data_IF_131404018025
#
_entry.id   IF_131404018025
#
_cell.length_a   1.000
_cell.length_b   1.000
_cell.length_c   1.000
_cell.angle_alpha   90.00
_cell.angle_beta   90.00
_cell.angle_gamma   90.00
#
_symmetry.space_group_name_H-M   'P 1'
#
loop_
_entity.id
_entity.type
_entity.pdbx_description
1 polymer ?
#
# COMPACT_ATOMS: atom_id res chain seq x y z
N UNK A 1 9.63 -5.22 28.91
CA UNK A 1 9.61 -4.02 29.22
C UNK A 1 8.29 -2.76 28.03
N UNK A 2 7.57 -2.16 28.54
CA UNK A 2 6.52 -1.53 27.68
C UNK A 2 7.05 -0.42 28.01
N UNK A 3 6.71 0.72 26.79
CA UNK A 3 6.75 2.22 27.45
C UNK A 3 5.55 2.12 28.36
N UNK A 4 5.90 2.56 29.94
CA UNK A 4 4.32 2.74 30.46
C UNK A 4 3.20 3.58 30.02
N UNK A 5 3.60 4.34 29.15
CA UNK A 5 2.41 5.22 28.70
C UNK A 5 1.54 5.77 27.36
N UNK A 6 1.17 4.56 27.01
CA UNK A 6 -0.24 4.45 26.27
C UNK A 6 -0.91 4.66 27.18
N UNK A 7 -1.06 5.46 28.28
CA UNK A 7 -2.60 6.96 28.86
C UNK A 7 -2.95 7.99 27.83
N UNK A 8 -1.96 8.12 26.67
CA UNK A 8 -2.79 9.18 25.83
C UNK A 8 -3.19 8.17 24.77
N UNK A 9 -3.01 7.04 24.62
CA UNK A 9 -2.85 6.31 23.37
C UNK A 9 -3.94 5.24 23.22
N UNK A 10 -5.05 5.23 23.83
CA UNK A 10 -5.60 4.10 24.49
C UNK A 10 -5.95 3.00 23.21
N UNK A 11 -6.94 3.65 22.02
CA UNK A 11 -6.92 3.18 20.98
C UNK A 11 -5.77 2.12 20.26
N UNK A 12 -4.94 3.00 20.41
CA UNK A 12 -3.86 2.03 19.47
C UNK A 12 -2.67 0.95 20.64
N UNK A 13 -2.99 1.19 21.72
CA UNK A 13 -2.54 0.18 22.71
C UNK A 13 -4.14 -0.68 22.54
N UNK A 14 -5.44 -0.66 22.49
CA UNK A 14 -6.39 -1.85 22.30
C UNK A 14 -6.19 -2.42 20.63
N UNK A 15 -5.68 -1.67 19.66
CA UNK A 15 -4.86 -2.37 18.57
C UNK A 15 -4.17 -3.67 18.91
N UNK A 16 -2.40 -3.05 19.37
CA UNK A 16 -2.39 -3.97 19.49
C UNK A 16 -1.98 -5.17 21.28
N UNK A 17 -3.03 -4.74 21.97
CA UNK A 17 -3.27 -5.77 22.70
C UNK A 17 -4.05 -7.07 21.68
N UNK A 18 -4.23 -6.84 21.20
CA UNK A 18 -4.62 -8.64 20.35
C UNK A 18 -3.69 -9.63 19.88
N UNK A 19 -2.41 -8.49 20.09
CA UNK A 19 -1.02 -9.48 19.75
C UNK A 19 -0.73 -10.33 21.03
N UNK A 20 -1.45 -9.84 22.17
CA UNK A 20 -1.14 -10.09 23.49
C UNK A 20 -1.97 -11.04 23.81
N UNK A 21 -2.80 -11.65 23.29
CA UNK A 21 -3.94 -12.46 23.68
C UNK A 21 -3.41 -14.05 22.67
N UNK A 22 -3.42 -15.36 23.71
CA UNK A 22 -3.17 -16.51 22.89
C UNK A 22 -3.98 -17.45 22.61
N UNK A 23 -5.69 -16.94 22.74
CA UNK A 23 -5.96 -17.92 22.58
C UNK A 23 -6.43 -18.05 20.51
N UNK A 24 -6.07 -18.94 20.18
CA UNK A 24 -6.04 -19.08 18.74
C UNK A 24 -7.53 -19.60 18.33
N UNK A 25 -7.76 -18.71 17.77
CA UNK A 25 -9.03 -19.07 16.61
C UNK A 25 -8.41 -20.01 15.86
N UNK A 26 -9.96 -20.84 15.43
CA UNK A 26 -9.63 -21.66 13.51
C UNK A 26 -9.61 -20.55 12.67
N UNK A 27 -8.45 -20.51 12.00
CA UNK A 27 -8.20 -19.75 11.05
C UNK A 27 -9.05 -20.12 9.75
N UNK A 28 -9.66 -19.34 9.15
CA UNK A 28 -10.44 -19.38 8.11
C UNK A 28 -10.57 -18.62 6.66
N UNK A 29 -9.52 -17.63 6.73
CA UNK A 29 -9.76 -16.65 6.23
C UNK A 29 -8.41 -17.01 4.92
N UNK A 30 -8.32 -16.75 3.75
CA UNK A 30 -7.50 -17.63 2.98
C UNK A 30 -6.35 -16.34 2.66
N UNK A 31 -5.65 -16.97 3.06
CA UNK A 31 -3.90 -15.58 3.13
C UNK A 31 -2.83 -16.70 2.17
N UNK A 32 -3.55 -17.49 1.51
CA UNK A 32 -2.65 -18.48 -0.21
C UNK A 32 -2.47 -17.34 -1.43
N UNK A 33 -3.23 -16.30 -1.53
CA UNK A 33 -3.03 -15.82 -2.54
C UNK A 33 -3.30 -13.92 -2.64
N UNK A 34 -2.43 -13.30 -3.23
CA UNK A 34 -2.78 -11.63 -2.88
C UNK A 34 -3.36 -11.17 -4.38
N UNK A 35 -3.71 -10.56 -4.20
CA UNK A 35 -4.42 -9.93 -5.02
C UNK A 35 -3.82 -8.28 -5.43
N UNK A 36 -3.05 -7.96 -6.02
CA UNK A 36 -2.53 -6.65 -6.27
C UNK A 36 -3.49 -5.68 -6.94
N UNK A 37 -3.65 -4.29 -6.48
CA UNK A 37 -4.39 -3.65 -7.02
C UNK A 37 -3.65 -2.29 -7.18
N UNK A 38 -3.46 -2.16 -8.98
CA UNK A 38 -2.16 -0.83 -9.41
C UNK A 38 -3.69 0.69 -9.28
N UNK A 39 -3.72 1.57 -9.65
CA UNK A 39 -4.50 2.80 -9.78
C UNK A 39 -3.34 3.22 -10.61
N UNK A 40 -3.86 3.62 -12.40
CA UNK A 40 -3.37 4.47 -13.07
C UNK A 40 -4.29 5.74 -13.71
N UNK A 41 -3.27 6.88 -14.14
CA UNK A 41 -3.92 7.87 -14.47
C UNK A 41 -3.01 8.53 -15.36
N UNK A 42 -2.37 8.34 -16.40
CA UNK A 42 -1.55 8.77 -17.13
C UNK A 42 -1.66 9.34 -18.46
N UNK A 43 -2.05 11.18 -18.25
CA UNK A 43 -2.69 11.60 -19.47
C UNK A 43 -2.07 12.46 -19.59
N UNK A 44 -2.00 13.58 -20.89
CA UNK A 44 -1.57 14.98 -20.94
C UNK A 44 -1.93 16.13 -19.71
N UNK A 45 -3.32 15.62 -18.75
CA UNK A 45 -3.51 16.95 -18.22
C UNK A 45 -2.39 16.63 -16.43
N UNK A 46 -2.33 15.08 -16.25
CA UNK A 46 -1.23 14.92 -14.96
C UNK A 46 0.05 14.93 -16.02
N UNK A 47 0.53 14.45 -16.73
CA UNK A 47 1.95 14.09 -17.42
C UNK A 47 2.51 15.51 -18.35
N UNK A 48 1.13 16.11 -19.40
CA UNK A 48 1.28 17.18 -19.62
C UNK A 48 3.04 17.97 -19.75
N UNK A 49 3.77 17.87 -20.54
CA UNK A 49 5.45 19.19 -20.45
C UNK A 49 5.78 18.71 -18.63
N UNK A 50 5.83 17.95 -17.65
CA UNK A 50 5.73 18.17 -16.36
C UNK A 50 7.11 17.27 -16.41
N UNK A 51 8.08 17.63 -15.46
CA UNK A 51 9.03 16.69 -14.74
C UNK A 51 8.65 16.51 -13.81
N UNK A 52 9.17 15.47 -13.12
CA UNK A 52 9.35 14.89 -12.00
C UNK A 52 10.38 15.48 -11.26
N UNK A 53 10.36 16.25 -9.54
CA UNK A 53 11.06 17.16 -9.75
C UNK A 53 12.24 16.27 -8.87
N UNK A 54 11.73 14.41 -8.26
CA UNK A 54 13.11 14.00 -7.59
C UNK A 54 13.61 13.02 -8.52
N UNK A 55 13.11 12.78 -9.74
CA UNK A 55 14.01 11.36 -10.70
C UNK A 55 14.30 12.84 -11.79
N UNK A 56 14.10 14.17 -12.21
CA UNK A 56 14.49 14.85 -13.31
C UNK A 56 13.96 14.18 -14.67
N UNK A 57 13.38 13.49 -14.45
CA UNK A 57 12.66 13.00 -15.56
C UNK A 57 11.24 13.04 -16.15
N UNK A 58 10.78 13.12 -17.60
CA UNK A 58 9.15 13.19 -17.74
C UNK A 58 7.98 12.62 -16.78
N UNK A 59 7.36 13.15 -16.38
CA UNK A 59 6.06 12.64 -15.85
C UNK A 59 5.65 10.62 -15.73
N UNK A 60 5.49 10.64 -17.70
CA UNK A 60 5.25 9.66 -17.83
C UNK A 60 5.96 8.44 -17.79
N UNK A 61 7.15 8.98 -18.16
CA UNK A 61 8.43 7.70 -17.84
C UNK A 61 8.67 7.40 -16.46
N UNK A 62 8.62 8.54 -15.45
CA UNK A 62 8.38 8.75 -13.86
C UNK A 62 7.82 7.34 -13.27
N UNK A 63 6.30 7.66 -13.87
CA UNK A 63 5.22 6.80 -13.08
C UNK A 63 5.39 5.38 -13.72
N UNK A 64 5.78 5.46 -15.38
CA UNK A 64 5.98 4.04 -16.04
C UNK A 64 6.94 3.19 -15.60
N UNK A 65 8.23 3.93 -15.08
CA UNK A 65 9.22 3.18 -14.03
C UNK A 65 9.37 2.46 -13.01
N UNK A 66 8.12 3.57 -12.04
CA UNK A 66 7.67 3.03 -11.03
C UNK A 66 6.44 1.54 -11.28
N UNK A 67 5.53 1.35 -12.25
CA UNK A 67 4.58 0.50 -12.25
C UNK A 67 5.66 -1.08 -12.79
N UNK A 68 6.56 -0.54 -13.91
CA UNK A 68 8.06 -1.97 -14.25
C UNK A 68 9.04 -2.23 -12.85
N UNK A 69 9.07 -1.28 -11.64
CA UNK A 69 9.34 -2.08 -10.34
C UNK A 69 8.65 -2.78 -9.94
N UNK A 70 7.45 -2.18 -9.57
CA UNK A 70 6.26 -3.49 -9.03
C UNK A 70 6.31 -4.82 -9.69
N UNK A 71 5.86 -4.56 -11.23
CA UNK A 71 6.23 -5.48 -11.98
C UNK A 71 7.81 -6.38 -12.01
N UNK A 72 8.68 -5.99 -11.62
CA UNK A 72 9.93 -7.04 -11.35
C UNK A 72 9.74 -8.02 -10.06
N UNK A 73 9.12 -6.75 -8.78
CA UNK A 73 8.80 -7.42 -7.72
C UNK A 73 7.91 -8.02 -7.54
N UNK A 74 6.68 -8.33 -8.02
CA UNK A 74 5.72 -9.56 -8.66
C UNK A 74 6.41 -10.58 -9.25
N UNK A 75 7.09 -10.44 -9.72
CA UNK A 75 7.55 -11.81 -10.99
C UNK A 75 9.04 -12.24 -9.53
N UNK A 76 9.90 -11.37 -8.93
CA UNK A 76 10.35 -11.81 -7.69
C UNK A 76 9.60 -12.63 -7.05
N UNK A 77 8.54 -12.35 -6.28
CA UNK A 77 7.47 -12.77 -5.55
C UNK A 77 6.71 -13.96 -6.10
N UNK A 78 6.46 -13.93 -7.30
CA UNK A 78 6.46 -15.67 -8.94
C UNK A 78 7.29 -16.51 -8.25
N UNK A 79 8.52 -16.08 -8.59
CA UNK A 79 9.77 -16.66 -8.53
C UNK A 79 9.72 -17.65 -6.94
N UNK A 80 9.36 -17.08 -5.86
CA UNK A 80 9.63 -17.52 -4.88
C UNK A 80 8.20 -18.34 -4.43
N UNK A 81 7.20 -19.00 -5.66
CA UNK A 81 6.33 -19.61 -5.51
C UNK A 81 4.59 -18.60 -4.46
N UNK A 82 4.97 -17.61 -4.53
CA UNK A 82 3.67 -16.86 -4.38
C UNK A 82 2.35 -16.22 -5.10
N UNK A 83 1.09 -16.88 -4.90
CA UNK A 83 0.18 -17.09 -5.86
C UNK A 83 -0.39 -15.41 -6.10
N UNK A 84 -0.08 -14.77 -7.23
CA UNK A 84 -0.36 -13.19 -7.06
C UNK A 84 -1.29 -13.41 -8.38
N UNK A 85 -2.52 -12.20 -8.61
CA UNK A 85 -3.29 -11.50 -9.53
C UNK A 85 -2.95 -10.14 -9.62
N UNK A 86 -2.80 -9.30 -10.89
CA UNK A 86 -2.88 -8.08 -10.53
C UNK A 86 -3.86 -7.68 -11.55
N UNK A 87 -4.10 -6.67 -10.83
CA UNK A 87 -5.91 -5.81 -11.31
C UNK A 87 -5.26 -4.41 -11.70
N UNK A 88 -5.42 -3.73 -12.97
CA UNK A 88 -4.82 -2.13 -13.12
C UNK A 88 -6.25 -1.60 -13.39
N UNK A 89 -6.39 -0.83 -12.45
CA UNK A 89 -7.67 0.58 -12.28
C UNK A 89 -7.61 1.76 -13.03
N UNK A 90 -7.52 1.81 -14.29
CA UNK A 90 -7.09 3.02 -15.30
C UNK A 90 -8.22 3.63 -15.28
N UNK A 91 -7.69 5.21 -14.35
CA UNK A 91 -8.86 6.33 -14.26
C UNK A 91 -8.28 7.51 -15.87
N UNK A 92 -8.71 6.68 -17.11
CA UNK A 92 -8.34 7.88 -18.68
C UNK A 92 -6.96 8.21 -18.60
N UNK A 93 -5.92 7.06 -18.47
CA UNK A 93 -4.95 6.91 -19.39
C UNK A 93 -5.34 7.09 -20.40
N UNK A 94 -4.06 7.97 -21.73
CA UNK A 94 -4.18 7.99 -22.89
C UNK A 94 -3.55 6.86 -23.70
N UNK A 95 -3.86 6.65 -25.02
CA UNK A 95 -4.07 5.30 -25.74
C UNK A 95 -2.24 5.01 -25.12
N UNK A 96 -1.24 6.28 -25.55
CA UNK A 96 -0.05 5.87 -25.82
C UNK A 96 0.63 5.43 -24.54
N UNK A 97 0.25 5.88 -23.48
CA UNK A 97 0.41 5.41 -22.14
C UNK A 97 -0.21 4.05 -21.73
N UNK A 98 -1.25 3.81 -22.27
CA UNK A 98 -2.13 2.44 -21.71
C UNK A 98 -1.37 1.53 -22.79
N UNK A 99 -0.88 1.82 -23.84
CA UNK A 99 0.04 0.75 -24.68
C UNK A 99 1.06 0.61 -23.87
N UNK A 100 2.16 1.50 -23.41
CA UNK A 100 3.39 1.16 -22.65
C UNK A 100 2.88 0.36 -20.88
N UNK A 101 1.90 0.52 -20.56
CA UNK A 101 1.01 -0.24 -19.51
C UNK A 101 0.80 -1.43 -19.62
N UNK A 102 0.29 -1.89 -21.05
CA UNK A 102 0.10 -3.24 -21.46
C UNK A 102 1.48 -3.61 -21.76
N UNK A 103 2.50 -3.19 -22.35
CA UNK A 103 3.62 -3.72 -22.87
C UNK A 103 4.44 -4.26 -21.31
N UNK A 104 4.43 -3.43 -20.23
CA UNK A 104 4.78 -3.68 -18.86
C UNK A 104 4.12 -4.85 -18.35
N UNK A 105 2.90 -4.91 -18.62
CA UNK A 105 1.90 -6.08 -18.20
C UNK A 105 2.37 -7.31 -18.58
N UNK A 106 3.03 -7.57 -20.21
CA UNK A 106 2.62 -8.55 -20.89
C UNK A 106 4.22 -9.53 -19.80
N UNK A 107 5.20 -8.39 -19.41
CA UNK A 107 6.36 -9.15 -18.58
C UNK A 107 5.99 -9.60 -17.30
N UNK A 108 4.57 -9.16 -16.45
CA UNK A 108 4.36 -9.97 -15.54
C UNK A 108 4.43 -11.45 -15.84
N UNK A 109 4.75 -12.02 -14.87
CA UNK A 109 4.37 -13.75 -14.17
C UNK A 109 3.34 -14.16 -13.56
N UNK A 110 2.36 -13.42 -13.35
CA UNK A 110 0.99 -13.50 -13.24
C UNK A 110 0.13 -13.18 -13.83
N UNK A 111 -1.33 -13.58 -14.08
CA UNK A 111 -2.53 -13.75 -14.12
C UNK A 111 -2.75 -11.83 -14.34
N UNK A 112 -2.84 -11.03 -15.35
CA UNK A 112 -3.54 -9.52 -14.82
C UNK A 112 -4.33 -9.54 -15.45
N UNK A 113 -5.19 -7.66 -15.16
CA UNK A 113 -6.36 -7.35 -16.49
C UNK A 113 -6.25 -5.84 -16.28
N UNK A 114 -6.42 -5.51 -17.19
CA UNK A 114 -7.06 -3.88 -16.78
C UNK A 114 -8.58 -3.78 -16.52
N UNK A 115 -9.07 -2.80 -16.10
CA UNK A 115 -10.27 -2.19 -15.65
C UNK A 115 -10.31 -0.79 -15.96
N UNK A 116 -11.00 -0.34 -16.99
CA UNK A 116 -11.25 1.05 -16.79
C UNK A 116 -12.21 1.37 -15.66
N UNK A 117 -12.27 2.43 -15.04
CA UNK A 117 -12.95 3.08 -14.12
C UNK A 117 -14.27 3.65 -14.61
N UNK A 118 -15.00 3.20 -13.59
CA UNK A 118 -16.65 4.09 -13.85
C UNK A 118 -16.54 5.44 -14.14
N UNK A 119 -16.02 6.33 -12.74
CA UNK A 119 -15.70 7.52 -13.03
C UNK A 119 -14.74 7.71 -12.70
N UNK A 120 -14.27 9.03 -13.30
CA UNK A 120 -13.42 9.80 -12.81
C UNK A 120 -12.99 10.11 -12.34
N UNK A 121 -11.14 10.70 -11.54
CA UNK A 121 -11.28 11.41 -10.26
C UNK A 121 -10.77 10.42 -9.56
N UNK A 122 -9.43 11.07 -8.08
CA UNK A 122 -8.95 10.87 -7.41
C UNK A 122 -9.71 9.63 -6.24
N UNK A 123 -11.06 10.33 -6.02
CA UNK A 123 -11.72 9.56 -4.83
C UNK A 123 -12.55 8.39 -5.70
N UNK A 124 -13.32 8.81 -7.07
CA UNK A 124 -14.04 8.02 -7.54
C UNK A 124 -13.48 6.25 -7.46
N UNK A 125 -12.33 6.87 -8.20
CA UNK A 125 -10.69 5.37 -8.81
C UNK A 125 -10.52 4.94 -7.18
N UNK A 126 -9.96 5.60 -6.58
CA UNK A 126 -10.06 4.72 -4.75
C UNK A 126 -10.86 4.09 -4.61
N UNK A 127 -12.31 4.89 -4.35
CA UNK A 127 -12.95 4.06 -3.91
C UNK A 127 -13.93 2.56 -4.53
N UNK A 128 -13.93 2.60 -6.16
CA UNK A 128 -14.12 1.70 -6.56
C UNK A 128 -13.03 0.14 -6.40
N UNK A 129 -11.63 1.11 -6.53
CA UNK A 129 -10.24 0.22 -5.95
C UNK A 129 -10.60 -0.38 -4.61
N UNK A 130 -10.81 0.29 -3.56
CA UNK A 130 -11.18 -0.70 -2.66
C UNK A 130 -12.67 -1.45 -2.19
N UNK A 131 -13.89 -0.77 -2.92
CA UNK A 131 -14.56 -2.09 -3.23
C UNK A 131 -14.58 -3.05 -3.98
N UNK A 132 -13.76 -3.30 -4.78
CA UNK A 132 -12.90 -4.31 -5.33
C UNK A 132 -12.76 -5.68 -4.93
N UNK A 133 -12.31 -5.18 -3.56
CA UNK A 133 -11.86 -6.46 -2.41
C UNK A 133 -12.59 -6.66 -1.59
N UNK A 134 -13.93 -6.18 -1.59
CA UNK A 134 -15.31 -6.70 -0.54
C UNK A 134 -15.67 -8.27 -1.14
N UNK A 135 -16.19 -8.67 -0.24
CA UNK A 135 -16.31 -10.66 -0.20
C UNK A 135 -15.13 -11.32 -1.02
N UNK A 136 -14.22 -11.08 -1.48
CA UNK A 136 -13.49 -12.12 -1.99
C UNK A 136 -12.46 -12.87 -1.49
N UNK A 137 -12.56 -12.61 0.40
CA UNK A 137 -11.59 -13.65 0.91
C UNK A 137 -10.27 -13.77 0.67
N UNK A 138 -9.47 -12.81 0.65
CA UNK A 138 -8.14 -12.93 -0.28
C UNK A 138 -7.04 -11.40 0.85
N UNK A 139 -5.75 -11.67 0.19
CA UNK A 139 -5.00 -10.86 0.55
C UNK A 139 -5.23 -9.88 -0.23
N UNK A 140 -5.21 -8.12 0.07
CA UNK A 140 -4.96 -7.46 -1.18
C UNK A 140 -3.68 -6.80 -0.60
N UNK A 141 -2.92 -5.97 -1.74
CA UNK A 141 -2.19 -4.75 -2.19
C UNK A 141 -2.68 -3.52 -2.57
N UNK A 142 -3.24 -2.46 -2.09
CA UNK A 142 -3.54 -1.44 -3.07
C UNK A 142 -2.72 -0.43 -3.08
N UNK A 143 -2.22 -0.37 -4.56
CA UNK A 143 -1.06 0.48 -4.67
C UNK A 143 -1.45 1.84 -5.94
N UNK A 144 -0.89 2.83 -6.15
CA UNK A 144 -0.52 3.91 -6.79
C UNK A 144 0.63 3.70 -7.62
N UNK A 145 0.53 4.10 -9.06
CA UNK A 145 1.57 4.46 -10.21
C UNK A 145 2.84 5.40 -9.42
N UNK A 146 2.73 5.83 -8.95
CA UNK A 146 4.13 6.14 -8.44
C UNK A 146 4.78 6.21 -7.47
N UNK A 147 4.63 4.57 -6.39
CA UNK A 147 5.61 3.91 -5.67
C UNK A 147 6.54 3.25 -6.30
N UNK A 148 7.76 3.50 -6.02
CA UNK A 148 8.76 2.68 -6.18
C UNK A 148 9.53 1.81 -5.24
N UNK A 149 9.28 0.18 -5.78
CA UNK A 149 9.45 -0.82 -5.24
C UNK A 149 10.71 -1.82 -5.49
N UNK A 150 11.33 -2.13 -4.16
CA UNK A 150 12.33 -2.69 -4.21
C UNK A 150 12.40 -4.79 -4.96
N UNK A 151 13.09 -4.85 -5.07
CA UNK A 151 13.49 -6.74 -6.06
C UNK A 151 12.24 -7.41 -5.02
N UNK A 152 12.39 -7.74 -4.01
CA UNK A 152 11.95 -7.84 -2.65
C UNK A 152 10.66 -7.61 -2.20
N UNK A 153 10.05 -6.66 -2.60
CA UNK A 153 9.06 -5.58 -1.85
C UNK A 153 7.65 -6.51 -1.57
N UNK A 154 7.02 -7.19 -2.25
CA UNK A 154 6.16 -8.08 -2.18
C UNK A 154 6.39 -9.33 -1.59
N UNK A 155 7.33 -9.52 -1.83
CA UNK A 155 7.18 -11.84 -1.45
C UNK A 155 7.42 -10.98 0.47
N UNK A 156 8.55 -9.51 0.90
CA UNK A 156 8.29 -9.36 2.31
C UNK A 156 7.21 -9.06 3.20
N UNK A 157 6.34 -8.21 2.10
CA UNK A 157 5.07 -8.18 2.73
C UNK A 157 4.20 -9.17 2.77
N UNK A 158 4.09 -10.08 2.22
CA UNK A 158 3.39 -11.73 2.21
C UNK A 158 3.92 -12.40 3.43
N UNK A 159 5.25 -12.53 3.23
CA UNK A 159 5.70 -12.97 4.23
C UNK A 159 5.64 -12.73 5.61
N UNK A 160 5.77 -11.47 5.63
CA UNK A 160 5.33 -10.99 7.41
C UNK A 160 3.88 -10.54 7.83
N UNK A 161 3.23 -10.70 6.94
CA UNK A 161 1.74 -11.05 6.68
C UNK A 161 1.20 -11.93 7.68
N UNK A 162 1.97 -13.28 6.22
CA UNK A 162 1.67 -14.45 7.08
C UNK A 162 1.74 -14.89 8.21
N UNK A 163 3.55 -14.73 8.60
CA UNK A 163 4.04 -14.98 9.91
C UNK A 163 3.21 -14.08 11.09
N UNK A 164 2.80 -13.31 11.17
CA UNK A 164 1.92 -12.57 11.88
C UNK A 164 0.73 -13.32 12.27
N UNK A 165 -0.34 -13.20 11.03
CA UNK A 165 -1.17 -13.71 11.31
C UNK A 165 -1.22 -15.12 11.74
N UNK A 166 -0.39 -16.12 11.42
CA UNK A 166 -0.47 -17.63 11.85
C UNK A 166 0.26 -17.50 13.46
N UNK A 167 0.92 -16.41 13.70
CA UNK A 167 1.43 -16.68 15.29
C UNK A 167 -0.32 -16.07 16.18
N UNK A 168 -0.61 -14.69 15.56
CA UNK A 168 -1.54 -14.30 16.67
C UNK A 168 -3.04 -14.17 16.70
N UNK A 169 -3.64 -15.02 15.21
CA UNK A 169 -5.06 -15.22 14.55
C UNK A 169 -5.54 -14.01 13.85
N UNK A 170 -4.92 -12.96 13.80
CA UNK A 170 -5.39 -10.97 14.48
C UNK A 170 -4.88 -11.00 12.61
N UNK A 171 -5.66 -10.27 11.71
CA UNK A 171 -5.52 -9.31 10.59
C UNK A 171 -4.51 -8.40 10.99
N UNK A 172 -3.55 -7.91 10.03
CA UNK A 172 -3.00 -6.51 10.14
C UNK A 172 -3.05 -5.36 8.87
N UNK A 173 -2.47 -4.30 8.88
CA UNK A 173 -2.22 -3.20 7.99
C UNK A 173 -0.93 -3.29 7.70
N UNK A 174 -0.12 -3.45 6.56
CA UNK A 174 0.92 -3.21 6.23
C UNK A 174 1.10 -1.96 5.30
N UNK A 175 2.00 -0.67 5.51
CA UNK A 175 2.50 -0.12 4.90
C UNK A 175 3.55 0.24 4.45
N UNK A 176 3.56 0.44 2.93
CA UNK A 176 5.55 -0.49 2.23
C UNK A 176 6.71 0.82 2.53
N UNK A 177 6.50 1.57 3.40
CA UNK A 177 7.29 2.90 3.89
C UNK A 177 6.41 3.43 4.92
N UNK A 178 7.17 3.87 6.13
CA UNK A 178 7.41 4.86 7.00
C UNK A 178 6.86 5.93 6.51
N UNK A 179 5.58 6.59 7.01
CA UNK A 179 4.92 7.97 7.06
C UNK A 179 5.93 8.98 7.75
N UNK A 180 5.88 10.09 6.56
CA UNK A 180 7.65 10.83 6.83
C UNK A 180 7.41 11.94 7.95
N UNK A 181 5.83 11.83 8.48
CA UNK A 181 5.81 12.90 9.62
C UNK A 181 5.77 12.06 10.78
N UNK A 182 6.34 10.89 10.64
CA UNK A 182 6.34 9.92 11.88
C UNK A 182 7.85 10.26 13.01
N UNK A 183 8.57 11.27 12.21
CA UNK A 183 10.08 11.53 12.74
C UNK A 183 10.30 13.10 13.00
N UNK A 184 8.81 13.81 12.44
CA UNK A 184 9.12 15.29 12.73
C UNK A 184 7.73 16.00 13.43
N UNK A 185 6.28 15.43 13.40
CA UNK A 185 5.44 15.79 13.96
C UNK A 185 4.61 15.21 14.76
N UNK A 186 4.71 13.83 14.29
CA UNK A 186 3.85 12.55 15.31
C UNK A 186 4.87 11.72 15.35
N UNK A 187 4.71 11.45 16.96
CA UNK A 187 5.28 10.51 17.73
C UNK A 187 4.43 10.05 18.53
N UNK A 188 5.02 8.48 18.10
CA UNK A 188 4.06 7.50 19.14
C UNK A 188 4.70 6.62 19.53
N UNK A 189 4.96 5.30 20.90
CA UNK A 189 5.42 4.54 21.00
C UNK A 189 4.76 3.34 20.23
N UNK A 190 6.18 3.26 19.62
CA UNK A 190 6.43 1.75 18.54
C UNK A 190 7.00 0.49 19.04
N UNK A 191 6.45 -0.61 18.40
CA UNK A 191 7.49 -1.67 18.66
C UNK A 191 8.36 -1.90 17.50
N UNK A 192 9.44 -2.70 17.86
CA UNK A 192 9.79 -3.14 16.68
C UNK A 192 10.21 -4.54 16.56
N UNK A 193 9.64 -5.22 15.57
CA UNK A 193 9.79 -6.72 15.46
C UNK A 193 10.42 -7.22 14.58
N UNK A 194 11.38 -8.29 14.97
CA UNK A 194 11.95 -9.00 13.50
C UNK A 194 11.40 -9.41 12.58
N UNK A 195 11.41 -9.63 11.18
CA UNK A 195 11.04 -9.99 10.32
C UNK A 195 12.34 -10.63 9.48
N UNK A 196 11.50 -11.85 8.57
CA UNK A 196 12.45 -12.45 8.05
C UNK A 196 13.94 -12.03 7.21
N UNK A 197 13.74 -10.88 6.96
CA UNK A 197 15.31 -9.89 6.12
C UNK A 197 15.60 -8.54 6.69
N UNK A 198 14.48 -7.55 7.32
CA UNK A 198 14.10 -7.01 7.63
C UNK A 198 12.98 -6.23 8.99
N UNK A 199 13.60 -5.47 9.64
CA UNK A 199 12.73 -5.04 10.88
C UNK A 199 11.21 -4.53 10.78
N UNK A 200 10.41 -4.40 11.59
CA UNK A 200 9.16 -4.09 10.73
C UNK A 200 8.70 -3.20 12.10
N UNK A 201 8.50 -1.62 11.80
CA UNK A 201 8.07 -1.23 13.29
C UNK A 201 6.40 -0.95 12.82
N UNK A 202 6.05 -0.62 14.03
CA UNK A 202 4.22 -0.63 14.21
C UNK A 202 3.65 0.99 14.19
N UNK A 203 2.90 1.07 13.01
CA UNK A 203 2.44 2.32 12.50
C UNK A 203 0.76 3.01 13.38
N UNK A 204 0.82 4.33 12.96
CA UNK A 204 -0.67 4.60 13.24
C UNK A 204 -1.04 5.80 12.18
N UNK A 205 -0.11 5.80 11.06
CA UNK A 205 -0.60 6.77 9.74
C UNK A 205 0.18 5.81 8.61
N UNK A 206 -0.44 6.04 7.59
CA UNK A 206 -0.68 5.59 6.13
C UNK A 206 -1.32 6.29 5.36
N UNK A 207 -0.61 6.46 3.67
CA UNK A 207 -0.90 6.55 2.57
C UNK A 207 -2.18 5.61 2.49
N UNK A 208 -3.10 5.59 1.23
CA UNK A 208 -3.98 4.66 0.81
C UNK A 208 -3.26 3.82 0.06
N UNK A 209 -2.06 3.89 0.06
CA UNK A 209 -1.00 2.53 -0.70
C UNK A 209 -1.21 1.32 1.22
N UNK A 210 -1.28 0.30 0.91
CA UNK A 210 -1.55 -0.52 1.93
C UNK A 210 -1.81 -1.74 1.46
N UNK A 211 -1.03 -3.17 2.12
CA UNK A 211 -1.54 -4.37 2.20
C UNK A 211 -2.50 -4.74 3.52
N UNK A 212 -3.24 -5.82 3.27
CA UNK A 212 -4.56 -6.12 3.91
C UNK A 212 -5.26 -7.38 3.54
N UNK A 213 -6.04 -7.85 4.57
CA UNK A 213 -7.12 -9.00 3.90
C UNK A 213 -8.28 -8.07 3.88
N UNK A 214 -8.74 -8.75 2.46
CA UNK A 214 -10.32 -8.16 2.09
C UNK A 214 -11.56 -8.22 3.29
N UNK A 215 -11.29 -8.70 4.75
CA UNK A 215 -12.30 -9.00 5.44
C UNK A 215 -11.84 -7.41 6.13
N UNK A 216 -10.65 -7.08 6.43
CA UNK A 216 -10.78 -5.76 6.96
C UNK A 216 -11.67 -4.65 5.82
N UNK A 217 -11.31 -4.44 4.88
CA UNK A 217 -12.31 -4.01 3.83
C UNK A 217 -13.90 -4.14 4.33
N UNK A 218 -14.32 -4.98 4.38
CA UNK A 218 -15.68 -5.55 4.94
C UNK A 218 -16.36 -4.82 5.79
N UNK A 219 -15.56 -5.27 7.40
CA UNK A 219 -15.39 -4.68 8.26
C UNK A 219 -15.52 -3.47 8.54
N UNK A 220 -14.61 -2.87 7.97
CA UNK A 220 -14.51 -1.28 8.31
C UNK A 220 -14.92 -0.12 6.67
N UNK A 221 -15.96 -0.89 5.93
CA UNK A 221 -16.28 -0.16 5.11
C UNK A 221 -16.39 1.38 4.60
N UNK A 222 -17.12 2.50 6.14
CA UNK A 222 -17.41 2.89 6.60
C UNK A 222 -16.07 3.86 6.14
N UNK A 223 -14.85 3.71 6.49
CA UNK A 223 -13.21 4.19 6.87
C UNK A 223 -13.29 4.29 5.23
N UNK A 224 -13.17 3.63 3.95
CA UNK A 224 -13.46 3.34 2.80
C UNK A 224 -14.43 3.89 1.82
N UNK A 225 -15.77 4.09 2.23
CA UNK A 225 -17.05 4.84 1.41
C UNK A 225 -16.63 6.52 1.51
N UNK A 226 -15.84 6.36 2.23
CA UNK A 226 -15.82 7.91 2.36
C UNK A 226 -14.46 8.59 1.65
N UNK A 227 -13.46 7.71 1.22
CA UNK A 227 -12.21 8.07 0.14
C UNK A 227 -13.13 8.74 -1.64
N UNK A 228 -14.46 8.13 -2.16
CA UNK A 228 -15.26 9.07 -2.26
C UNK A 228 -15.04 10.53 -3.02
N UNK A 229 -14.40 10.91 -1.27
CA UNK A 229 -14.71 12.60 -1.14
C UNK A 229 -13.61 13.39 -1.41
N UNK A 230 -11.86 11.94 -1.33
CA UNK A 230 -10.58 12.65 -2.15
C UNK A 230 -10.61 13.37 -3.18
N UNK A 231 -10.07 14.66 -3.64
CA UNK A 231 -9.55 15.61 -4.25
C UNK A 231 -11.47 16.47 -4.77
N UNK A 232 -12.16 16.43 -3.51
CA UNK A 232 -13.40 16.96 -3.67
C UNK A 232 -13.40 18.01 -2.88
N UNK A 233 -13.54 19.56 -3.43
CA UNK A 233 -13.17 20.71 -2.66
C UNK A 233 -14.09 20.87 -1.79
N UNK A 234 -15.36 20.73 -1.93
CA UNK A 234 -16.20 21.15 -0.74
C UNK A 234 -16.24 20.09 0.17
N UNK A 235 -15.64 19.00 0.34
CA UNK A 235 -16.29 17.67 1.29
C UNK A 235 -14.68 17.57 1.57
N UNK A 236 -14.00 18.03 1.77
CA UNK A 236 -12.35 17.61 1.30
C UNK A 236 -12.04 17.46 2.60
N UNK A 237 -12.67 17.54 3.37
CA UNK A 237 -12.53 17.27 5.21
C UNK A 237 -12.60 15.78 5.34
N UNK A 238 -14.07 15.25 4.46
CA UNK A 238 -14.49 14.27 4.69
C UNK A 238 -13.25 12.87 3.80
N UNK A 239 -12.37 13.51 3.05
CA UNK A 239 -11.68 12.22 1.91
C UNK A 239 -10.55 12.28 3.00
N UNK A 240 -10.20 12.99 3.53
CA UNK A 240 -8.44 13.19 3.95
C UNK A 240 -8.37 11.81 4.69
N UNK A 241 -6.54 11.44 5.02
CA UNK A 241 -6.43 10.18 5.43
C UNK A 241 -7.14 9.99 6.91
N UNK A 242 -6.60 10.97 7.13
CA UNK A 242 -6.99 11.47 8.56
C UNK A 242 -8.43 10.86 9.20
N UNK A 243 -9.64 11.08 8.22
CA UNK A 243 -10.95 10.54 8.65
C UNK A 243 -11.14 9.72 7.99
N UNK A 244 -9.86 8.87 6.89
CA UNK A 244 -10.58 7.71 5.82
C UNK A 244 -9.43 6.79 6.84
N UNK A 245 -8.88 5.91 5.87
CA UNK A 245 -7.90 4.90 6.39
C UNK A 245 -7.26 5.12 7.53
N UNK A 246 -6.37 6.39 7.96
CA UNK A 246 -6.18 6.48 9.11
C UNK A 246 -6.63 5.86 10.45
N UNK A 247 -8.09 5.90 10.04
CA UNK A 247 -8.84 5.39 11.31
C UNK A 247 -8.72 3.86 11.40
N UNK A 248 -8.50 3.43 10.26
CA UNK A 248 -8.30 1.53 10.98
C UNK A 248 -6.95 1.41 11.91
N UNK A 249 -6.09 2.03 12.56
CA UNK A 249 -4.91 2.23 12.93
C UNK A 249 -5.72 1.89 14.16
N UNK A 250 -6.80 2.23 14.67
CA UNK A 250 -7.40 2.34 16.37
C UNK A 250 -7.85 1.28 16.08
N UNK A 251 -8.06 0.36 15.54
CA UNK A 251 -8.85 -0.96 15.72
C UNK A 251 -8.13 -2.47 14.74
N UNK A 252 -7.48 -1.96 14.01
CA UNK A 252 -6.34 -3.10 13.03
C UNK A 252 -4.27 -2.47 13.27
N UNK A 253 -3.90 -3.94 13.92
CA UNK A 253 -2.58 -3.48 14.02
C UNK A 253 -1.72 -2.95 12.61
N UNK A 254 -1.12 -1.66 12.68
CA UNK A 254 0.08 -1.02 11.81
C UNK A 254 1.40 -1.23 11.41
N UNK A 255 1.84 -1.89 10.78
CA UNK A 255 3.51 -2.08 10.35
C UNK A 255 3.81 -1.32 8.90
N UNK A 256 5.08 -0.94 9.10
CA UNK A 256 6.14 -0.34 8.13
C UNK A 256 7.14 -1.15 8.13
N UNK A 257 8.25 -1.88 7.33
CA UNK A 257 9.18 -2.41 7.03
C UNK A 257 10.09 -1.05 7.27
N UNK A 258 11.50 -1.35 7.98
CA UNK A 258 12.99 -0.66 8.23
C UNK A 258 13.95 -1.17 7.79
N UNK A 259 14.35 -1.02 6.60
CA UNK A 259 14.28 -0.42 5.82
C UNK A 259 12.89 0.38 4.79
N UNK A 260 12.20 0.71 4.33
CA UNK A 260 10.94 0.50 3.41
C UNK A 260 11.15 -0.30 2.29
N UNK A 261 10.32 -0.77 2.16
CA UNK A 261 10.05 -2.06 0.75
C UNK A 261 9.62 -1.29 -0.60
N UNK A 262 8.66 -0.24 -0.10
CA UNK A 262 8.63 0.31 -1.27
C UNK A 262 8.38 2.09 -0.88
N UNK A 263 8.79 2.89 -2.04
CA UNK A 263 8.87 4.70 -1.54
C UNK A 263 7.70 5.01 -2.47
N UNK A 264 7.41 6.14 -2.26
CA UNK A 264 6.38 7.21 -2.62
C UNK A 264 7.32 7.98 -3.21
N UNK A 265 7.62 8.26 -4.55
CA UNK A 265 8.37 9.09 -5.23
C UNK A 265 7.88 10.17 -6.07
N UNK A 266 7.17 11.43 -4.60
CA UNK A 266 6.62 12.03 -5.21
C UNK A 266 7.34 13.34 -4.73
N UNK A 267 7.59 13.45 -3.64
CA UNK A 267 8.55 14.49 -3.28
C UNK A 267 9.43 14.18 -2.33
N UNK A 268 10.69 14.92 -2.29
CA UNK A 268 11.51 15.40 -1.19
C UNK A 268 11.83 14.74 0.43
N UNK A 269 10.26 15.39 0.78
CA UNK A 269 9.94 15.28 2.10
C UNK A 269 9.35 13.84 2.40
N UNK A 270 8.69 13.46 1.49
CA UNK A 270 8.11 12.33 1.22
C UNK A 270 9.03 10.65 1.55
N UNK A 271 10.09 10.98 1.43
CA UNK A 271 11.73 9.96 1.09
C UNK A 271 11.71 9.18 2.59
N UNK A 272 11.46 7.94 3.09
CA UNK A 272 12.40 7.46 4.23
C UNK A 272 13.46 7.35 4.35
N UNK A 273 13.78 7.79 5.72
CA UNK A 273 15.28 8.03 5.81
C UNK A 273 16.09 6.25 5.57
N UNK A 274 17.46 6.99 5.25
CA UNK A 274 17.67 5.43 4.56
C UNK A 274 17.69 4.83 3.76
N UNK A 275 16.92 5.26 3.08
CA UNK A 275 16.83 4.61 1.65
C UNK A 275 17.05 5.11 0.53
N UNK A 276 17.87 4.22 -0.34
CA UNK A 276 18.86 4.55 -1.28
C UNK A 276 17.41 4.10 -3.02
N UNK A 277 16.67 5.10 -2.72
CA UNK A 277 15.75 5.02 -3.94
C UNK A 277 16.39 5.20 -5.28
N UNK A 278 17.93 5.65 -5.46
CA UNK A 278 18.70 6.18 -6.61
C UNK A 278 19.38 4.88 -7.15
N UNK A 279 19.89 4.03 -5.87
CA UNK A 279 20.02 2.69 -6.22
C UNK A 279 19.09 1.96 -6.67
N UNK A 280 17.86 1.71 -6.55
CA UNK A 280 16.85 1.29 -7.01
C UNK A 280 16.54 1.88 -8.61
N UNK A 281 16.09 2.73 -8.51
CA UNK A 281 15.44 3.61 -10.08
C UNK A 281 16.85 3.25 -10.88
N UNK A 282 18.47 3.06 -10.63
CA UNK A 282 19.28 3.16 -11.89
C UNK A 282 19.45 1.45 -11.70
N UNK A 283 18.83 0.63 -11.48
CA UNK A 283 18.42 -0.93 -12.13
C UNK A 283 17.29 -1.37 -12.57
N UNK A 284 16.26 -0.25 -12.49
CA UNK A 284 15.32 -0.99 -13.10
C UNK A 284 15.25 -0.80 -14.93
#
# INVERSE_FOLDING_TARGET
MPLKNFQNNALLKRAYDTFDKKEKTILSDNISSLNICLRTCINDKRAGHSYNELTGVATDQHLLKCIRSLIISINEAVNNNQKIKLTVFDDRSDNASLKKINDLLNIAKCDWEIIETKNTGQGSSLHEHFSFARGKNSLFYFCEDDYLHTVSAINEMINFYKDIYEETSAHLLIHPQEHELIYSQINYPSYILEGKHRRWRTISHATHTFFTHSSIVGKHWKYFDNTKYVGHKEKRQLGSEKQTTDKLFNHIPGFSPIPAVAVHLQSQDSLPPFFDWKEIWNNI
#
